data_IF_642463229414
#
_entry.id   IF_642463229414
#
_cell.length_a   1.000
_cell.length_b   1.000
_cell.length_c   1.000
_cell.angle_alpha   90.00
_cell.angle_beta   90.00
_cell.angle_gamma   90.00
#
_symmetry.space_group_name_H-M   'P 1'
#
loop_
_entity.id
_entity.type
_entity.pdbx_description
1 polymer ?
#
# COMPACT_ATOMS: atom_id res chain seq x y z
N UNK A 1 -35.67 -14.36 7.78
CA UNK A 1 -34.01 -13.79 7.56
C UNK A 1 -34.58 -12.49 8.84
N UNK A 2 -32.95 -13.15 9.55
CA UNK A 2 -32.38 -12.27 10.63
C UNK A 2 -32.03 -10.69 10.25
N UNK A 3 -32.05 -9.95 12.04
CA UNK A 3 -30.96 -9.17 11.74
C UNK A 3 -29.61 -8.91 11.46
N UNK A 4 -28.77 -8.10 11.10
CA UNK A 4 -27.70 -8.51 10.87
C UNK A 4 -26.46 -9.02 11.86
N UNK A 5 -27.10 -8.79 13.00
CA UNK A 5 -26.82 -9.52 14.61
C UNK A 5 -26.48 -10.81 14.58
N UNK A 6 -28.16 -11.35 14.14
CA UNK A 6 -28.06 -12.79 14.15
C UNK A 6 -28.02 -13.23 12.97
N UNK A 7 -27.74 -12.86 11.75
CA UNK A 7 -26.84 -13.43 10.42
C UNK A 7 -25.54 -13.72 10.97
N UNK A 8 -24.85 -12.35 11.45
CA UNK A 8 -23.46 -12.37 12.10
C UNK A 8 -23.27 -13.62 13.25
N UNK A 9 -23.79 -13.54 14.10
CA UNK A 9 -23.83 -14.94 15.19
C UNK A 9 -23.70 -15.66 14.54
N UNK A 10 -24.98 -16.41 13.61
CA UNK A 10 -24.86 -18.04 12.77
C UNK A 10 -23.78 -18.00 12.29
N UNK A 11 -23.29 -17.01 11.30
CA UNK A 11 -22.48 -17.29 10.33
C UNK A 11 -20.89 -16.98 10.31
N UNK A 12 -20.53 -15.68 11.23
CA UNK A 12 -19.26 -14.85 10.66
C UNK A 12 -18.65 -14.38 12.00
N UNK A 13 -19.30 -14.72 13.16
CA UNK A 13 -18.61 -15.04 14.70
C UNK A 13 -17.43 -15.83 14.58
N UNK A 14 -17.45 -16.79 14.68
CA UNK A 14 -16.07 -17.79 14.19
C UNK A 14 -15.34 -16.89 12.92
N UNK A 15 -15.30 -16.77 11.89
CA UNK A 15 -14.37 -15.92 11.08
C UNK A 15 -13.78 -14.38 11.20
N UNK A 16 -15.05 -13.76 11.84
CA UNK A 16 -15.07 -12.13 11.51
C UNK A 16 -15.13 -12.02 13.65
N UNK A 17 -14.22 -12.20 14.45
CA UNK A 17 -15.17 -11.34 15.58
C UNK A 17 -14.87 -10.50 15.84
N UNK A 18 -16.27 -9.93 16.66
CA UNK A 18 -16.61 -8.34 16.30
C UNK A 18 -15.25 -7.86 17.75
N UNK A 19 -14.69 -7.33 16.51
CA UNK A 19 -13.28 -6.35 16.87
C UNK A 19 -14.15 -5.29 17.02
N UNK A 20 -13.17 -4.05 17.99
CA UNK A 20 -13.30 -2.52 18.24
C UNK A 20 -13.59 -1.64 16.91
N UNK A 21 -13.50 -2.71 15.65
CA UNK A 21 -13.46 -2.28 14.30
C UNK A 21 -15.03 -1.87 14.29
N UNK A 22 -16.29 -2.33 14.59
CA UNK A 22 -17.72 -2.03 14.72
C UNK A 22 -17.78 -0.88 15.75
N UNK A 23 -16.61 0.04 16.52
CA UNK A 23 -17.17 1.27 17.12
C UNK A 23 -17.11 2.67 15.94
N UNK A 24 -17.30 3.36 16.61
CA UNK A 24 -17.53 4.68 16.33
C UNK A 24 -15.54 5.23 15.90
N UNK A 25 -15.20 5.47 14.71
CA UNK A 25 -13.62 6.05 15.12
C UNK A 25 -13.73 7.32 15.74
N UNK A 26 -13.09 7.40 17.42
CA UNK A 26 -12.77 8.38 18.14
C UNK A 26 -11.83 9.52 17.76
N UNK A 27 -10.65 8.77 17.09
CA UNK A 27 -9.95 9.44 16.78
C UNK A 27 -8.58 9.03 17.45
N UNK A 28 -8.59 8.29 18.55
CA UNK A 28 -7.33 7.79 19.22
C UNK A 28 -7.26 6.57 19.40
N UNK A 29 -8.12 5.47 20.20
CA UNK A 29 -8.42 4.00 20.07
C UNK A 29 -9.10 2.94 19.52
N UNK A 30 -9.71 3.96 18.58
CA UNK A 30 -10.63 2.78 17.65
C UNK A 30 -10.19 3.07 15.67
N UNK A 31 -8.81 2.04 15.24
CA UNK A 31 -8.51 2.17 14.10
C UNK A 31 -9.26 2.45 12.77
N UNK A 32 -8.73 3.28 11.76
CA UNK A 32 -9.97 3.34 10.67
C UNK A 32 -9.25 2.71 9.40
N UNK A 33 -8.22 2.27 10.03
CA UNK A 33 -7.79 1.13 8.52
C UNK A 33 -7.58 -0.20 9.21
N UNK A 34 -8.06 -1.38 8.70
CA UNK A 34 -7.99 -2.41 8.79
C UNK A 34 -7.14 -3.68 7.92
N UNK A 35 -6.22 -4.70 8.83
CA UNK A 35 -5.78 -5.18 7.86
C UNK A 35 -6.67 -6.30 7.49
N UNK A 36 -7.01 -6.93 6.41
CA UNK A 36 -7.34 -8.47 6.36
C UNK A 36 -6.62 -9.34 6.77
N UNK A 37 -7.07 -10.37 7.48
CA UNK A 37 -6.11 -11.36 7.64
C UNK A 37 -5.85 -12.07 6.94
N UNK A 38 -4.43 -12.26 7.10
CA UNK A 38 -3.14 -12.74 5.54
C UNK A 38 -3.65 -14.26 5.25
N UNK A 39 -5.13 -14.92 5.70
CA UNK A 39 -5.33 -16.03 5.46
C UNK A 39 -4.11 -17.41 5.57
N UNK A 40 -4.17 -18.29 4.43
CA UNK A 40 -3.28 -19.26 4.28
C UNK A 40 -1.72 -18.96 3.54
N UNK A 41 -1.05 -18.45 4.78
CA UNK A 41 0.30 -17.79 4.37
C UNK A 41 1.23 -18.98 3.86
N UNK A 42 1.05 -20.22 3.85
CA UNK A 42 2.01 -21.57 3.43
C UNK A 42 1.39 -21.81 1.89
N UNK A 43 0.26 -21.27 1.18
CA UNK A 43 0.18 -21.51 -0.23
C UNK A 43 1.57 -21.08 -1.21
N UNK A 44 1.50 -21.49 -1.84
CA UNK A 44 2.75 -21.27 -2.81
C UNK A 44 1.97 -20.69 -4.33
N UNK A 45 2.55 -19.67 -4.61
CA UNK A 45 1.76 -19.46 -5.81
C UNK A 45 2.70 -18.95 -6.88
N UNK A 46 2.44 -18.76 -7.75
CA UNK A 46 3.02 -18.71 -9.29
C UNK A 46 4.44 -18.10 -8.83
N UNK A 47 6.11 -18.31 -9.76
CA UNK A 47 6.78 -17.21 -10.02
C UNK A 47 6.51 -15.59 -10.54
N UNK A 48 7.26 -14.73 -10.47
CA UNK A 48 6.98 -13.76 -10.95
C UNK A 48 7.01 -14.13 -13.37
N UNK A 49 5.77 -13.64 -13.66
CA UNK A 49 5.25 -13.73 -14.70
C UNK A 49 6.27 -12.66 -15.48
N UNK A 50 6.63 -13.60 -16.88
CA UNK A 50 7.74 -13.39 -17.24
C UNK A 50 7.18 -12.32 -18.39
N UNK A 51 8.06 -11.22 -18.67
CA UNK A 51 7.60 -9.85 -18.99
C UNK A 51 7.39 -9.13 -18.20
N UNK A 52 6.40 -9.70 -17.03
CA UNK A 52 5.27 -8.98 -15.91
C UNK A 52 5.98 -7.51 -15.34
N UNK A 53 5.67 -6.89 -14.65
CA UNK A 53 5.90 -5.65 -13.84
C UNK A 53 7.45 -6.39 -12.96
N UNK A 54 6.80 -7.29 -12.14
CA UNK A 54 7.54 -7.74 -11.08
C UNK A 54 9.43 -8.00 -12.05
N UNK A 55 9.33 -8.84 -12.65
CA UNK A 55 10.54 -8.81 -13.26
C UNK A 55 10.56 -7.88 -14.20
N UNK A 56 10.27 -7.28 -14.77
CA UNK A 56 11.01 -5.79 -15.14
C UNK A 56 11.25 -5.18 -14.62
N UNK A 57 11.09 -4.86 -13.24
CA UNK A 57 11.62 -3.72 -11.91
C UNK A 57 12.78 -4.73 -11.51
N UNK A 58 13.00 -5.85 -11.37
CA UNK A 58 14.30 -6.70 -10.63
C UNK A 58 15.03 -6.41 -12.18
N UNK A 59 14.53 -6.93 -12.93
CA UNK A 59 15.99 -6.78 -14.35
C UNK A 59 16.33 -5.45 -14.48
N UNK A 60 15.42 -4.30 -14.31
CA UNK A 60 16.28 -3.03 -14.10
C UNK A 60 16.64 -2.22 -12.64
N UNK A 61 16.25 -3.32 -12.11
CA UNK A 61 17.37 -2.89 -10.61
C UNK A 61 16.79 -1.61 -9.54
N UNK A 62 15.23 -0.53 -10.20
CA UNK A 62 14.99 -0.17 -9.67
C UNK A 62 13.26 0.07 -9.49
N UNK A 63 12.46 0.53 -8.75
CA UNK A 63 11.26 0.83 -8.88
C UNK A 63 11.12 2.40 -8.70
N UNK A 64 10.10 2.52 -10.18
CA UNK A 64 9.53 3.73 -10.65
C UNK A 64 8.20 3.84 -9.80
N UNK A 65 7.94 5.31 -8.36
CA UNK A 65 7.23 5.65 -7.66
C UNK A 65 6.84 7.19 -8.52
N UNK A 66 5.44 6.83 -8.96
CA UNK A 66 4.81 8.08 -9.07
C UNK A 66 4.05 8.77 -7.60
N UNK A 67 4.51 10.18 -7.60
CA UNK A 67 3.68 10.66 -6.44
C UNK A 67 3.36 11.94 -6.52
N UNK A 68 1.90 11.79 -6.09
CA UNK A 68 1.07 12.85 -6.21
C UNK A 68 1.64 13.94 -4.79
N UNK A 69 1.92 15.65 -5.49
CA UNK A 69 2.55 16.27 -4.87
C UNK A 69 0.90 17.57 -4.52
N UNK A 70 0.51 16.97 -3.38
CA UNK A 70 -0.50 17.90 -2.64
C UNK A 70 0.12 19.37 -1.78
N UNK A 71 -0.07 20.18 -2.99
CA UNK A 71 0.17 21.41 -2.83
C UNK A 71 -0.85 22.33 -1.60
N UNK A 72 -0.48 21.78 -0.06
CA UNK A 72 -1.42 22.59 0.72
C UNK A 72 -0.19 23.80 1.49
N UNK A 73 0.05 24.18 1.01
CA UNK A 73 0.34 25.86 1.78
C UNK A 73 -0.01 26.76 0.95
N UNK A 74 -0.48 28.20 1.35
CA UNK A 74 -0.70 28.76 0.88
C UNK A 74 0.81 30.06 1.23
N UNK A 75 0.34 30.55 -0.19
CA UNK A 75 2.01 31.27 -0.56
C UNK A 75 2.03 32.38 0.41
N UNK A 76 2.21 32.70 1.68
CA UNK A 76 2.12 33.87 2.83
C UNK A 76 2.80 32.89 4.23
N UNK A 77 4.03 32.44 4.26
CA UNK A 77 4.76 32.67 5.30
C UNK A 77 6.35 32.82 4.50
N UNK A 78 6.90 34.09 4.65
CA UNK A 78 8.18 34.03 3.74
C UNK A 78 9.32 33.29 5.12
N UNK A 79 10.00 33.14 3.44
CA UNK A 79 11.42 32.47 4.07
C UNK A 79 11.84 31.32 3.86
N UNK A 80 12.31 31.00 3.11
CA UNK A 80 13.24 29.74 2.78
C UNK A 80 12.92 28.78 1.42
N UNK A 81 13.62 28.93 0.83
CA UNK A 81 13.43 27.68 -0.72
C UNK A 81 13.82 26.64 0.12
N UNK A 82 12.77 25.66 0.51
CA UNK A 82 13.08 24.30 0.80
C UNK A 82 11.78 23.40 0.19
N UNK A 83 12.14 22.80 -0.32
CA UNK A 83 11.09 21.48 -0.73
C UNK A 83 10.50 21.14 0.73
N UNK A 84 9.46 21.76 0.82
CA UNK A 84 8.83 20.75 2.11
C UNK A 84 7.93 19.93 1.59
N UNK A 85 8.11 18.87 1.58
CA UNK A 85 6.81 17.80 1.68
C UNK A 85 5.68 17.98 2.81
N UNK A 86 4.86 17.69 2.31
CA UNK A 86 3.50 17.57 3.30
C UNK A 86 3.73 16.20 3.57
N UNK A 87 3.00 15.88 5.13
CA UNK A 87 3.12 14.37 5.83
C UNK A 87 2.63 13.31 4.42
N UNK A 88 1.78 13.69 3.79
CA UNK A 88 0.98 12.57 3.22
C UNK A 88 1.91 11.99 1.90
N UNK A 89 3.14 13.18 1.05
CA UNK A 89 4.14 12.72 0.42
C UNK A 89 5.04 12.37 0.79
N UNK A 90 5.30 12.14 2.23
CA UNK A 90 6.15 11.45 2.83
C UNK A 90 5.97 9.91 2.98
N UNK A 91 4.53 9.85 3.68
CA UNK A 91 3.84 8.72 3.97
C UNK A 91 3.81 7.98 2.13
N UNK A 92 3.52 8.63 0.91
CA UNK A 92 3.35 8.37 -0.08
C UNK A 92 5.31 7.75 -0.36
N UNK A 93 6.10 8.46 -0.02
CA UNK A 93 7.23 7.55 -0.31
C UNK A 93 7.81 6.65 0.75
N UNK A 94 6.92 6.33 1.83
CA UNK A 94 7.49 5.73 2.64
C UNK A 94 6.38 3.85 1.84
N UNK A 95 5.37 4.17 1.55
CA UNK A 95 5.00 3.27 1.00
C UNK A 95 5.40 2.46 -0.31
N UNK A 96 5.89 3.78 -1.15
CA UNK A 96 7.25 3.20 -2.13
C UNK A 96 8.46 2.59 -1.77
N UNK A 97 9.32 2.64 -1.10
CA UNK A 97 10.03 2.21 0.16
C UNK A 97 10.41 1.04 0.70
N UNK A 98 8.33 0.45 0.80
CA UNK A 98 8.11 -0.85 1.41
C UNK A 98 8.24 -1.86 -0.04
N UNK A 99 7.70 -1.72 -0.93
CA UNK A 99 7.32 -2.15 -1.76
C UNK A 99 8.87 -2.33 -2.69
N UNK A 100 9.71 -1.84 -2.60
CA UNK A 100 11.38 -1.69 -3.03
C UNK A 100 12.03 -2.11 -2.05
N UNK A 101 11.86 -2.65 -0.50
CA UNK A 101 12.44 -3.25 -0.20
C UNK A 101 11.80 -4.74 -0.03
N UNK A 102 10.55 -4.63 -0.40
CA UNK A 102 9.65 -6.33 -0.68
C UNK A 102 10.28 -6.75 -1.61
N UNK A 103 10.98 -5.56 -2.97
CA UNK A 103 11.26 -6.64 -3.98
C UNK A 103 12.68 -7.28 -3.92
N UNK A 104 13.53 -5.85 -3.48
CA UNK A 104 14.80 -6.63 -3.90
C UNK A 104 15.53 -6.64 -2.18
N UNK A 105 14.90 -7.21 -1.13
CA UNK A 105 15.50 -8.21 -0.10
C UNK A 105 16.42 -6.92 0.89
N UNK A 106 16.40 -5.83 0.85
CA UNK A 106 17.07 -5.00 1.23
C UNK A 106 16.68 -3.81 1.43
N UNK A 107 17.51 -2.64 2.34
CA UNK A 107 16.78 -1.39 2.67
C UNK A 107 16.78 -0.69 1.76
N UNK A 108 16.11 0.35 1.06
CA UNK A 108 15.44 0.88 -0.56
C UNK A 108 15.85 2.33 -0.76
N UNK A 109 17.54 1.78 -1.58
CA UNK A 109 18.07 2.68 -2.41
C UNK A 109 17.41 2.75 -3.30
N UNK A 110 16.81 2.11 -3.75
CA UNK A 110 16.82 1.31 -5.01
C UNK A 110 14.95 2.17 -5.84
N UNK A 111 14.54 3.06 -5.47
CA UNK A 111 12.94 3.86 -6.06
C UNK A 111 13.54 5.31 -6.49
N UNK A 112 12.71 5.15 -7.68
CA UNK A 112 13.13 6.62 -8.63
C UNK A 112 11.84 7.61 -8.34
N UNK A 113 11.95 8.14 -7.75
CA UNK A 113 10.70 9.19 -7.05
C UNK A 113 10.11 10.07 -9.09
N UNK A 114 9.30 10.12 -9.21
CA UNK A 114 8.57 10.43 -9.69
C UNK A 114 7.51 11.42 -9.34
N UNK A 115 7.49 12.80 -9.74
CA UNK A 115 6.73 13.77 -8.91
C UNK A 115 5.85 14.32 -9.95
N UNK A 116 4.09 14.53 -9.35
CA UNK A 116 3.04 14.82 -10.70
C UNK A 116 2.54 15.73 -9.40
N UNK A 117 1.95 17.04 -10.36
CA UNK A 117 1.22 17.91 -9.79
C UNK A 117 -0.31 17.83 -9.99
N UNK A 118 -0.65 17.02 -10.87
CA UNK A 118 -2.05 16.49 -11.32
C UNK A 118 -2.35 15.21 -11.45
N UNK A 119 -3.38 14.96 -11.38
CA UNK A 119 -3.49 13.03 -11.17
C UNK A 119 -3.77 12.66 -12.79
N UNK A 120 -4.02 13.50 -13.68
CA UNK A 120 -4.02 13.16 -15.11
C UNK A 120 -2.79 12.86 -15.40
N UNK A 121 -1.69 13.58 -15.38
CA UNK A 121 -0.42 13.25 -15.78
C UNK A 121 -0.10 12.30 -15.51
N UNK A 122 -0.32 11.84 -14.29
CA UNK A 122 0.17 10.20 -13.38
C UNK A 122 -0.48 9.38 -14.00
N UNK A 123 -1.46 9.23 -14.14
CA UNK A 123 -2.14 8.30 -14.72
C UNK A 123 -1.68 7.79 -16.17
N UNK A 124 -1.66 8.89 -16.87
CA UNK A 124 -1.20 9.18 -18.27
C UNK A 124 0.57 8.18 -18.22
N UNK A 125 1.57 8.64 -17.19
CA UNK A 125 2.57 8.60 -16.79
C UNK A 125 1.94 6.75 -16.42
N UNK A 126 1.30 6.34 -15.73
CA UNK A 126 1.43 5.20 -15.47
C UNK A 126 1.27 4.48 -16.95
N UNK A 127 -0.09 4.74 -17.78
CA UNK A 127 -0.41 3.87 -18.77
C UNK A 127 0.70 3.85 -19.70
N UNK A 128 1.84 5.06 -19.88
CA UNK A 128 3.08 4.40 -20.97
C UNK A 128 4.16 3.66 -20.23
N UNK A 129 4.06 3.28 -19.04
CA UNK A 129 4.73 2.54 -18.27
C UNK A 129 5.72 3.83 -17.96
N UNK A 130 5.81 5.04 -18.28
CA UNK A 130 6.85 5.45 -17.23
C UNK A 130 6.77 5.36 -15.76
N UNK A 131 6.01 5.17 -15.35
CA UNK A 131 6.34 4.82 -13.70
C UNK A 131 5.37 3.47 -13.82
N UNK A 132 6.05 2.72 -12.42
CA UNK A 132 4.90 1.29 -11.80
C UNK A 132 4.65 1.20 -11.16
N UNK A 133 3.83 2.53 -10.15
CA UNK A 133 3.12 2.26 -9.25
C UNK A 133 3.00 4.36 -9.11
N UNK A 134 1.46 4.43 -9.16
CA UNK A 134 1.41 5.53 -8.65
C UNK A 134 1.18 5.53 -6.73
N UNK A 135 1.76 6.45 -6.04
CA UNK A 135 1.32 6.59 -4.46
C UNK A 135 0.52 7.75 -4.27
N UNK A 136 -0.83 7.75 -3.88
CA UNK A 136 -1.40 8.79 -3.15
C UNK A 136 -2.88 9.02 -4.17
N UNK A 137 -3.29 8.23 -4.79
CA UNK A 137 -3.88 7.76 -5.98
C UNK A 137 -5.73 7.75 -5.09
N UNK A 138 -6.67 8.33 -5.03
CA UNK A 138 -8.16 8.52 -4.73
C UNK A 138 -8.45 7.07 -5.50
N UNK A 139 -8.12 6.25 -4.28
CA UNK A 139 -8.94 4.49 -4.45
C UNK A 139 -10.77 4.94 -3.82
N UNK A 140 -11.43 4.94 -4.44
CA UNK A 140 -12.74 4.67 -4.01
C UNK A 140 -13.93 4.25 -5.28
N UNK A 141 -15.30 4.08 -4.50
CA UNK A 141 -16.43 3.29 -6.03
C UNK A 141 -16.54 4.51 -7.48
N UNK A 142 -15.93 5.61 -7.24
CA UNK A 142 -15.82 6.60 -8.40
C UNK A 142 -14.96 6.36 -9.09
N UNK A 143 -13.68 6.37 -8.45
CA UNK A 143 -12.39 5.94 -9.35
C UNK A 143 -12.71 4.70 -10.13
N UNK A 144 -12.61 3.81 -9.15
CA UNK A 144 -12.78 2.26 -9.72
C UNK A 144 -13.93 2.15 -11.05
N UNK A 145 -14.62 3.02 -11.05
CA UNK A 145 -16.04 3.10 -12.05
C UNK A 145 -15.24 4.27 -13.39
N UNK A 146 -14.73 5.43 -12.92
CA UNK A 146 -13.86 6.39 -14.55
C UNK A 146 -12.42 6.20 -14.71
N UNK A 147 -11.89 5.34 -13.81
CA UNK A 147 -10.56 5.36 -14.49
C UNK A 147 -10.58 3.79 -14.79
N UNK A 148 -10.87 3.34 -15.62
CA UNK A 148 -10.51 2.33 -16.39
C UNK A 148 -9.50 1.81 -17.17
N UNK A 149 -8.88 0.64 -16.45
CA UNK A 149 -7.50 0.28 -16.91
C UNK A 149 -6.29 0.32 -15.68
N UNK A 150 -7.00 1.29 -14.61
CA UNK A 150 -6.21 0.77 -13.36
C UNK A 150 -6.79 -0.15 -12.11
N UNK A 151 -5.94 -0.12 -11.30
CA UNK A 151 -6.09 -1.42 -9.93
C UNK A 151 -5.38 -0.32 -9.00
N UNK A 152 -6.73 -0.58 -8.21
CA UNK A 152 -6.56 0.22 -6.77
C UNK A 152 -5.92 -0.35 -5.44
N UNK A 153 -5.09 -0.38 -4.36
CA UNK A 153 -5.16 -0.91 -3.59
C UNK A 153 -5.94 -0.98 -2.70
N UNK A 154 -6.09 -1.36 -1.23
CA UNK A 154 -6.58 -0.73 -0.13
C UNK A 154 -6.44 0.62 0.23
N UNK A 155 -6.90 1.38 0.37
CA UNK A 155 -6.29 2.81 1.65
C UNK A 155 -5.58 2.66 2.34
N UNK A 156 -4.57 3.54 2.18
CA UNK A 156 -3.49 3.11 3.68
C UNK A 156 -3.64 4.59 4.54
N UNK A 157 -4.40 5.67 3.33
CA UNK A 157 -4.85 6.75 4.51
C UNK A 157 -5.76 7.43 3.95
N UNK A 158 -6.69 8.29 4.91
CA UNK A 158 -7.19 9.45 4.58
C UNK A 158 -7.21 10.27 4.67
N UNK A 159 -7.80 11.22 3.74
CA UNK A 159 -7.20 12.87 3.86
C UNK A 159 -8.59 13.29 3.79
N UNK A 160 -9.00 14.23 4.55
CA UNK A 160 -10.00 15.02 4.32
C UNK A 160 -11.43 14.51 3.76
N UNK A 161 -11.78 12.97 3.39
CA UNK A 161 -12.68 12.35 2.52
C UNK A 161 -12.43 10.91 2.06
N UNK A 162 -10.97 12.12 1.30
CA UNK A 162 -10.66 10.74 0.32
C UNK A 162 -9.28 9.76 0.96
N UNK A 163 -9.68 8.49 0.08
CA UNK A 163 -9.37 7.53 0.50
C UNK A 163 -7.98 7.12 -0.84
N UNK A 164 -6.54 7.61 -0.10
CA UNK A 164 -5.24 7.53 -0.57
C UNK A 164 -4.74 6.06 -0.49
N UNK A 165 -4.62 5.89 -2.04
CA UNK A 165 -4.05 4.26 -2.33
C UNK A 165 -3.32 4.38 -3.36
N UNK A 166 -2.82 2.99 -3.78
CA UNK A 166 -1.64 2.94 -4.71
C UNK A 166 -2.16 2.25 -5.83
N UNK A 167 -2.36 2.90 -6.64
CA UNK A 167 -2.92 2.82 -8.05
C UNK A 167 -1.48 2.15 -9.10
N UNK A 168 -2.08 0.86 -9.85
CA UNK A 168 -1.40 -0.29 -10.72
C UNK A 168 -1.91 -0.01 -11.90
N UNK A 169 -1.69 -0.46 -13.01
CA UNK A 169 -1.89 -1.10 -14.05
C UNK A 169 -2.76 -2.01 -13.79
N UNK A 170 -3.95 -2.18 -14.25
CA UNK A 170 -4.79 -3.74 -14.12
C UNK A 170 -4.41 -5.17 -14.99
N UNK A 171 -3.71 -4.36 -15.91
CA UNK A 171 -3.02 -5.04 -16.77
C UNK A 171 -2.23 -6.68 -16.54
N UNK A 172 -1.91 -5.98 -15.36
CA UNK A 172 -0.94 -7.26 -14.78
C UNK A 172 -1.49 -7.23 -12.73
N UNK A 173 -2.23 -8.04 -13.02
CA UNK A 173 -2.91 -8.15 -11.49
C UNK A 173 -1.71 -8.66 -10.84
N UNK A 174 -1.21 -9.95 -10.91
CA UNK A 174 0.19 -10.14 -10.18
C UNK A 174 1.26 -9.20 -9.78
N UNK A 175 1.29 -7.57 -10.37
CA UNK A 175 1.50 -6.37 -9.89
C UNK A 175 0.70 -5.98 -8.86
N UNK A 176 -0.95 -5.67 -8.95
CA UNK A 176 -1.41 -5.32 -8.17
C UNK A 176 -2.19 -6.22 -7.34
N UNK A 177 -1.70 -7.51 -7.20
CA UNK A 177 -1.85 -8.31 -6.02
C UNK A 177 -1.02 -8.27 -5.09
N UNK A 178 0.74 -7.97 -5.63
CA UNK A 178 2.03 -7.70 -4.71
C UNK A 178 1.64 -6.25 -3.99
N UNK A 179 1.24 -5.08 -4.69
CA UNK A 179 0.85 -4.12 -4.22
C UNK A 179 0.30 -3.73 -2.90
N UNK A 180 -0.79 -4.64 -3.06
CA UNK A 180 -1.68 -4.51 -2.16
C UNK A 180 -1.28 -5.38 -1.07
N UNK A 181 -0.91 -6.59 -1.12
CA UNK A 181 -0.14 -7.32 -0.02
C UNK A 181 1.05 -6.28 0.78
N UNK A 182 1.64 -5.86 -0.01
CA UNK A 182 2.88 -4.70 1.02
C UNK A 182 1.83 -3.78 1.52
N UNK A 183 1.03 -3.12 0.97
CA UNK A 183 0.09 -1.87 1.29
C UNK A 183 -0.31 -2.13 2.68
N UNK A 184 -0.60 -3.45 2.95
CA UNK A 184 -1.49 -3.92 4.24
C UNK A 184 -0.09 -4.25 5.65
N UNK A 185 0.98 -4.57 4.62
CA UNK A 185 2.15 -5.16 5.94
C UNK A 185 2.08 -3.79 6.95
N UNK A 186 2.04 -2.75 6.99
CA UNK A 186 2.60 -1.88 8.03
C UNK A 186 1.35 -1.82 8.96
N UNK A 187 0.48 -1.95 8.34
CA UNK A 187 -1.32 -1.76 9.07
C UNK A 187 -1.71 -3.29 10.05
N UNK A 188 -0.94 -3.86 9.35
CA UNK A 188 -0.78 -5.62 10.05
C UNK A 188 -0.20 -5.46 11.08
N UNK A 189 1.25 -5.58 10.68
CA UNK A 189 2.88 -5.17 11.86
C UNK A 189 1.80 -4.31 12.94
N UNK A 190 1.15 -3.03 13.00
CA UNK A 190 1.03 -2.40 14.20
C UNK A 190 0.16 -3.27 14.92
N UNK A 191 -1.17 -3.56 13.92
CA UNK A 191 -2.31 -4.40 14.79
C UNK A 191 -1.48 -5.56 15.54
N UNK A 192 -0.32 -6.40 15.13
CA UNK A 192 0.20 -7.44 15.79
C UNK A 192 1.41 -6.85 16.65
N UNK A 193 1.48 -5.70 16.70
CA UNK A 193 2.53 -4.90 17.66
C UNK A 193 4.20 -5.45 17.40
N UNK A 194 4.16 -5.75 16.23
CA UNK A 194 5.42 -5.88 14.86
C UNK A 194 6.13 -4.39 15.03
N UNK A 195 7.13 -4.08 15.23
CA UNK A 195 7.56 -3.17 14.58
C UNK A 195 9.05 -3.19 14.18
N UNK A 196 9.64 -2.66 13.09
CA UNK A 196 10.78 -2.36 12.38
C UNK A 196 11.62 -3.49 13.09
N UNK A 197 12.25 -2.98 14.57
CA UNK A 197 12.78 -4.11 14.83
C UNK A 197 12.56 -5.69 15.33
N UNK A 198 11.56 -5.68 15.15
CA UNK A 198 10.79 -7.24 15.39
C UNK A 198 10.10 -7.67 14.10
N UNK A 199 10.35 -7.22 12.78
CA UNK A 199 10.31 -7.66 11.47
C UNK A 199 10.45 -9.10 11.25
N UNK A 200 11.58 -9.32 11.59
CA UNK A 200 11.51 -10.82 11.92
C UNK A 200 10.24 -11.99 11.74
N UNK A 201 9.19 -11.02 13.29
CA UNK A 201 7.68 -11.82 13.23
C UNK A 201 6.88 -11.73 12.47
N UNK A 202 6.84 -10.46 11.17
CA UNK A 202 5.79 -11.24 10.38
C UNK A 202 5.96 -12.51 9.62
N UNK A 203 5.03 -13.36 9.05
CA UNK A 203 5.09 -14.24 8.41
C UNK A 203 5.76 -14.51 6.75
N UNK A 204 6.53 -15.64 6.38
CA UNK A 204 6.84 -15.26 5.12
C UNK A 204 5.39 -15.76 4.50
N UNK A 205 5.81 -15.55 3.60
CA UNK A 205 4.94 -15.58 2.30
C UNK A 205 4.97 -16.11 0.91
N UNK A 206 4.46 -17.32 0.54
CA UNK A 206 5.16 -17.63 -0.76
C UNK A 206 4.19 -17.54 -2.09
N UNK A 207 3.47 -16.03 -2.31
CA UNK A 207 2.68 -16.15 -2.69
C UNK A 207 3.33 -15.20 -4.52
N UNK A 208 4.35 -15.09 -4.77
CA UNK A 208 5.13 -14.76 -5.84
C UNK A 208 6.16 -15.36 -5.98
N UNK A 209 6.23 -16.73 -5.54
CA UNK A 209 7.43 -17.11 -6.08
C UNK A 209 8.34 -17.58 -4.51
N UNK A 210 9.20 -18.16 -4.18
CA UNK A 210 10.01 -18.83 -3.48
C UNK A 210 11.01 -17.80 -3.24
N UNK A 211 11.49 -17.06 -4.24
CA UNK A 211 12.28 -15.92 -4.20
C UNK A 211 12.22 -14.17 -3.36
N UNK A 212 10.69 -14.07 -3.28
CA UNK A 212 9.89 -13.10 -2.63
C UNK A 212 9.68 -13.61 -1.41
N UNK A 213 9.73 -14.74 -0.38
CA UNK A 213 8.85 -15.12 0.58
C UNK A 213 9.16 -14.17 1.67
N UNK A 214 9.59 -13.18 1.75
CA UNK A 214 9.81 -12.31 2.86
C UNK A 214 9.78 -10.96 2.89
N UNK A 215 8.72 -10.75 1.29
CA UNK A 215 8.31 -9.91 1.32
C UNK A 215 7.80 -8.83 2.25
N UNK A 216 7.18 -9.49 2.99
CA UNK A 216 6.35 -8.80 4.52
C UNK A 216 7.28 -8.33 5.08
N UNK A 217 8.33 -9.37 5.44
CA UNK A 217 9.44 -8.66 6.59
C UNK A 217 10.43 -7.51 5.95
N UNK A 218 10.73 -7.89 5.03
CA UNK A 218 11.39 -6.64 3.95
C UNK A 218 10.99 -5.13 4.17
N UNK A 219 9.57 -5.44 4.18
CA UNK A 219 9.15 -4.22 3.86
C UNK A 219 9.10 -3.71 5.66
N UNK A 220 8.91 -4.42 6.16
CA UNK A 220 8.37 -3.59 7.65
C UNK A 220 10.27 -3.75 8.56
N UNK A 221 11.14 -4.30 8.02
CA UNK A 221 12.50 -3.83 8.20
C UNK A 221 12.71 -2.74 7.71
N UNK A 222 12.39 -1.80 6.35
CA UNK A 222 12.63 -1.06 5.83
C UNK A 222 12.27 0.39 6.04
N UNK A 223 10.55 0.27 6.73
CA UNK A 223 9.81 1.10 6.64
C UNK A 223 8.83 1.21 8.37
N UNK A 224 9.29 0.65 8.75
CA UNK A 224 8.58 -0.24 10.57
C UNK A 224 6.73 -0.42 10.29
N UNK A 225 6.00 -0.22 11.24
CA UNK A 225 5.04 -0.67 11.43
C UNK A 225 4.19 0.70 11.11
N UNK A 226 2.75 0.92 10.88
CA UNK A 226 2.11 2.00 10.75
C UNK A 226 2.25 3.17 11.51
N UNK A 227 2.43 3.31 12.73
CA UNK A 227 2.81 4.33 13.48
C UNK A 227 4.17 4.81 13.22
N UNK A 228 4.86 3.94 12.95
CA UNK A 228 6.53 4.13 12.65
C UNK A 228 6.91 4.59 11.18
N UNK A 229 5.68 4.96 10.19
CA UNK A 229 6.04 5.60 8.84
C UNK A 229 6.00 6.99 9.41
#
# INVERSE_FOLDING_TARGET
VGNYGEMYSRHLSSISPRLEVNTINDGGTTGLLYPYPLGKVDTVGPEPIKHGVIERILQRGFLRCGIRLHNHYPADLGGGQGISFDKTSLLNMEVCRALTASLFQRIPDNTSFHRYSEDEDIFLALENGDIDVYAGGEGDLYSDVFTPGVSFSQPYFYDGGKALSLATLKADTQWSDFVYWVTMAPIYAEENGITQETSNKMPLVNLFGSDLERLLRDAIHAVGNYDEM
#
